data_IF_955626104944
#
_entry.id   IF_955626104944
#
_cell.length_a   1.000
_cell.length_b   1.000
_cell.length_c   1.000
_cell.angle_alpha   90.00
_cell.angle_beta   90.00
_cell.angle_gamma   90.00
#
_symmetry.space_group_name_H-M   'P 1'
#
loop_
_entity.id
_entity.type
_entity.pdbx_description
1 polymer ?
#
# COMPACT_ATOMS: atom_id res chain seq x y z
N UNK A 1 -23.26 5.99 -6.11
CA UNK A 1 -23.52 7.54 -5.51
C UNK A 1 -23.20 8.59 -6.02
N UNK A 2 -21.89 8.77 -5.97
CA UNK A 2 -21.67 10.18 -6.50
C UNK A 2 -21.75 10.19 -7.95
N UNK A 3 -22.01 9.15 -8.67
CA UNK A 3 -22.64 9.42 -10.41
C UNK A 3 -24.26 10.37 -9.82
N UNK A 4 -25.16 9.35 -8.91
CA UNK A 4 -26.61 10.07 -9.07
C UNK A 4 -26.51 11.69 -9.16
N UNK A 5 -25.74 12.26 -7.62
CA UNK A 5 -25.65 12.92 -6.87
C UNK A 5 -24.99 14.77 -7.78
N UNK A 6 -23.96 13.78 -8.60
CA UNK A 6 -23.84 15.23 -9.73
C UNK A 6 -24.39 14.91 -10.41
N UNK A 7 -25.42 14.31 -10.83
CA UNK A 7 -26.13 14.43 -11.96
C UNK A 7 -27.06 15.22 -11.81
N UNK A 8 -27.90 14.94 -10.56
CA UNK A 8 -28.66 16.11 -9.50
C UNK A 8 -27.70 17.39 -9.66
N UNK A 9 -26.78 17.71 -9.35
CA UNK A 9 -26.39 18.99 -9.19
C UNK A 9 -25.75 19.36 -10.65
N UNK A 10 -25.53 19.33 -11.50
CA UNK A 10 -25.07 19.88 -13.14
C UNK A 10 -26.19 19.33 -14.23
N UNK A 11 -26.84 18.63 -14.05
CA UNK A 11 -27.47 18.43 -15.14
C UNK A 11 -27.28 17.07 -16.19
N UNK A 12 -25.78 17.08 -16.13
CA UNK A 12 -25.16 15.93 -16.59
C UNK A 12 -25.44 14.83 -16.27
N UNK A 13 -25.26 13.46 -16.99
CA UNK A 13 -25.37 12.38 -17.50
C UNK A 13 -23.93 11.20 -17.49
N UNK A 14 -24.26 10.12 -16.43
CA UNK A 14 -23.01 9.43 -16.15
C UNK A 14 -23.49 8.12 -15.92
N UNK A 15 -22.85 7.34 -16.87
CA UNK A 15 -22.91 6.04 -17.22
C UNK A 15 -21.80 4.85 -16.50
N UNK A 16 -21.81 4.46 -15.60
CA UNK A 16 -20.99 3.77 -14.87
C UNK A 16 -20.61 2.61 -15.91
N UNK A 17 -19.13 1.75 -16.12
CA UNK A 17 -18.74 0.78 -16.33
C UNK A 17 -18.27 0.07 -15.31
N UNK A 18 -18.54 -1.09 -15.43
CA UNK A 18 -17.88 -2.10 -14.25
C UNK A 18 -17.21 -2.63 -14.73
N UNK A 19 -15.72 -2.84 -14.77
CA UNK A 19 -14.52 -4.22 -15.18
C UNK A 19 -14.13 -5.00 -14.04
N UNK A 20 -13.88 -6.19 -13.78
CA UNK A 20 -13.34 -6.94 -13.48
C UNK A 20 -11.59 -6.45 -13.28
N UNK A 21 -11.21 -6.10 -11.97
CA UNK A 21 -10.10 -5.68 -11.59
C UNK A 21 -8.79 -5.84 -13.44
N UNK A 22 -8.62 -6.94 -13.10
CA UNK A 22 -7.46 -8.02 -13.67
C UNK A 22 -7.89 -7.24 -15.60
N UNK A 23 -8.92 -6.70 -16.18
CA UNK A 23 -9.24 -6.39 -17.53
C UNK A 23 -9.34 -5.18 -17.34
N UNK A 24 -9.01 -4.21 -16.13
CA UNK A 24 -8.90 -2.83 -16.57
C UNK A 24 -7.91 -2.01 -17.19
N UNK A 25 -6.44 -2.84 -16.83
CA UNK A 25 -5.46 -1.60 -17.93
C UNK A 25 -5.67 -1.88 -19.09
N UNK A 26 -5.92 -3.49 -19.72
CA UNK A 26 -6.16 -3.51 -20.92
C UNK A 26 -7.18 -2.42 -21.36
N UNK A 27 -8.32 -2.51 -20.86
CA UNK A 27 -9.77 -2.07 -21.37
C UNK A 27 -9.56 -0.76 -21.43
N UNK A 28 -8.65 0.06 -20.39
CA UNK A 28 -8.14 1.96 -20.44
C UNK A 28 -7.09 1.98 -21.47
N UNK A 29 -6.51 1.22 -21.57
CA UNK A 29 -5.02 1.21 -22.38
C UNK A 29 -5.80 1.53 -24.44
N UNK A 30 -6.38 0.47 -24.52
CA UNK A 30 -6.96 0.29 -25.41
C UNK A 30 -8.22 1.45 -25.97
N UNK A 31 -8.95 1.47 -25.14
CA UNK A 31 -9.65 2.95 -25.12
C UNK A 31 -9.31 3.82 -25.19
N UNK A 32 -8.10 4.44 -24.67
CA UNK A 32 -7.47 5.88 -25.01
C UNK A 32 -6.46 5.73 -26.12
N UNK A 33 -5.92 4.83 -27.03
CA UNK A 33 -5.19 4.25 -28.24
C UNK A 33 -6.08 4.58 -28.95
N UNK A 34 -7.66 4.21 -29.22
CA UNK A 34 -8.82 4.39 -29.93
C UNK A 34 -9.02 6.08 -30.52
N UNK A 35 -9.58 5.97 -31.36
CA UNK A 35 -10.06 7.58 -32.09
C UNK A 35 -11.00 8.20 -31.39
N UNK A 36 -11.81 7.21 -30.93
CA UNK A 36 -13.21 7.49 -30.29
C UNK A 36 -13.41 6.76 -28.55
N UNK A 37 -13.03 7.73 -27.96
CA UNK A 37 -13.28 7.47 -26.33
C UNK A 37 -14.55 6.53 -25.68
N UNK A 38 -14.46 5.81 -25.29
CA UNK A 38 -14.90 4.70 -24.39
C UNK A 38 -15.57 5.05 -23.31
N UNK A 39 -14.37 5.74 -22.45
CA UNK A 39 -14.67 6.17 -20.97
C UNK A 39 -13.76 7.69 -21.01
N UNK A 40 -14.64 8.64 -20.47
CA UNK A 40 -14.25 10.05 -20.31
C UNK A 40 -13.55 10.24 -18.63
N UNK A 41 -13.74 9.16 -18.30
CA UNK A 41 -13.11 9.36 -16.78
C UNK A 41 -12.89 7.85 -16.78
N UNK A 42 -11.55 7.65 -15.84
CA UNK A 42 -10.96 6.52 -15.53
C UNK A 42 -10.23 6.55 -14.25
N UNK A 43 -10.69 5.58 -13.38
CA UNK A 43 -10.45 5.28 -12.14
C UNK A 43 -8.68 3.98 -12.14
N UNK A 44 -7.86 4.18 -11.78
CA UNK A 44 -6.58 3.39 -12.17
C UNK A 44 -5.87 3.56 -11.20
N UNK A 45 -5.18 2.61 -10.92
CA UNK A 45 -4.09 2.15 -9.54
C UNK A 45 -2.99 3.45 -10.25
N UNK A 46 -2.08 3.97 -10.19
CA UNK A 46 -1.00 4.74 -9.88
C UNK A 46 0.22 4.52 -10.30
N UNK A 47 0.24 3.15 -10.22
CA UNK A 47 1.96 2.52 -10.61
C UNK A 47 1.58 2.20 -12.51
N UNK A 48 0.34 2.53 -12.99
CA UNK A 48 0.66 2.32 -14.46
C UNK A 48 0.14 3.33 -15.34
N UNK A 49 0.45 4.66 -14.44
CA UNK A 49 0.65 6.04 -14.91
C UNK A 49 1.63 6.44 -15.74
N UNK A 50 2.81 5.53 -15.77
CA UNK A 50 3.80 5.12 -16.67
C UNK A 50 3.74 4.31 -18.28
N UNK A 51 2.28 3.68 -18.00
CA UNK A 51 1.97 3.85 -19.43
C UNK A 51 0.55 4.62 -19.82
N UNK A 52 -0.01 5.05 -18.85
CA UNK A 52 -1.29 5.83 -19.47
C UNK A 52 -0.73 7.19 -19.56
N UNK A 53 0.10 8.08 -19.01
CA UNK A 53 0.31 9.47 -19.07
C UNK A 53 0.32 10.18 -20.52
N UNK A 54 1.03 9.62 -21.56
CA UNK A 54 1.08 10.01 -22.62
C UNK A 54 -0.61 10.43 -23.43
N UNK A 55 -1.44 9.66 -22.78
CA UNK A 55 -2.80 9.57 -23.56
C UNK A 55 -3.90 9.98 -22.57
N UNK A 56 -3.61 11.07 -21.31
CA UNK A 56 -4.11 11.49 -20.32
C UNK A 56 -3.95 12.92 -20.51
N UNK A 57 -5.21 13.60 -20.53
CA UNK A 57 -5.31 14.98 -20.30
C UNK A 57 -4.59 15.59 -18.95
N UNK A 58 -4.39 16.66 -19.39
CA UNK A 58 -3.66 17.74 -18.58
C UNK A 58 -5.19 18.29 -16.99
N UNK A 59 -4.41 18.29 -16.16
CA UNK A 59 -5.35 18.67 -14.76
C UNK A 59 -5.27 20.25 -15.04
N UNK A 60 -6.79 21.07 -15.51
CA UNK A 60 -7.22 22.28 -15.78
C UNK A 60 -5.85 22.92 -14.77
N UNK A 61 -5.40 24.39 -14.97
CA UNK A 61 -4.83 25.18 -13.98
C UNK A 61 -5.70 25.75 -12.62
N UNK A 62 -7.42 25.81 -12.92
CA UNK A 62 -8.52 26.32 -12.63
C UNK A 62 -9.07 25.42 -11.32
N UNK A 63 -8.70 24.61 -11.55
CA UNK A 63 -8.95 23.23 -10.59
C UNK A 63 -7.37 22.32 -9.86
N UNK A 64 -6.18 23.21 -10.13
CA UNK A 64 -5.07 23.23 -9.24
C UNK A 64 -5.26 24.43 -8.00
N UNK A 65 -5.54 25.53 -9.03
CA UNK A 65 -6.05 26.77 -7.49
C UNK A 65 -7.01 26.48 -6.81
N UNK A 66 -7.67 25.69 -6.76
CA UNK A 66 -8.77 25.27 -6.00
C UNK A 66 -8.16 24.95 -4.80
N UNK A 67 -8.99 25.57 -3.54
CA UNK A 67 -8.64 25.09 -1.99
C UNK A 67 -8.40 23.73 -1.81
N UNK A 68 -9.54 22.73 -2.25
CA UNK A 68 -9.86 21.57 -2.15
C UNK A 68 -8.85 20.83 -2.56
N UNK A 69 -7.26 21.05 -3.92
CA UNK A 69 -6.98 20.47 -4.39
C UNK A 69 -5.52 20.36 -3.20
N UNK A 70 -5.59 21.55 -2.72
CA UNK A 70 -4.35 21.53 -1.43
C UNK A 70 -4.60 20.89 -0.21
N UNK A 71 -5.97 20.58 -0.48
CA UNK A 71 -6.33 20.00 1.08
C UNK A 71 -5.83 17.93 0.67
N UNK A 72 -5.39 18.14 -0.20
CA UNK A 72 -5.06 16.29 -0.66
C UNK A 72 -3.72 16.66 -0.13
N UNK A 73 -3.33 15.56 0.63
CA UNK A 73 -2.01 15.07 1.19
C UNK A 73 -0.70 15.05 0.53
N UNK A 74 0.66 15.99 0.66
CA UNK A 74 1.74 15.86 -0.20
C UNK A 74 1.93 14.63 -1.08
N UNK A 75 2.21 13.77 -0.23
CA UNK A 75 2.64 12.30 -0.30
C UNK A 75 1.65 11.48 -1.72
N UNK A 76 0.27 12.15 -1.42
CA UNK A 76 -0.38 11.31 -2.70
C UNK A 76 -0.38 12.31 -3.70
N UNK A 77 -0.63 13.68 -3.71
CA UNK A 77 -0.61 14.47 -4.28
C UNK A 77 0.69 15.04 -5.15
N UNK A 78 1.63 15.30 -4.75
CA UNK A 78 2.75 15.54 -5.30
C UNK A 78 3.42 14.72 -5.72
N UNK A 79 2.90 13.14 -5.43
CA UNK A 79 3.93 11.62 -5.82
C UNK A 79 3.18 11.17 -6.99
N UNK A 80 1.81 11.05 -6.40
CA UNK A 80 0.69 10.04 -7.66
C UNK A 80 0.67 10.62 -8.39
N UNK A 81 -0.02 11.77 -8.39
CA UNK A 81 -0.79 12.54 -9.12
C UNK A 81 -0.15 13.26 -10.59
N UNK A 82 1.20 13.63 -10.39
CA UNK A 82 1.95 13.79 -11.11
C UNK A 82 2.59 13.09 -12.27
N UNK A 83 3.11 13.66 -13.17
CA UNK A 83 4.20 12.79 -14.12
C UNK A 83 4.49 13.88 -15.23
N UNK A 84 5.83 13.72 -15.50
CA UNK A 84 6.74 14.87 -16.17
C UNK A 84 6.89 15.77 -15.68
N UNK A 85 6.06 16.24 -14.04
CA UNK A 85 6.12 17.88 -13.58
C UNK A 85 4.46 18.49 -13.76
N UNK A 86 3.65 17.46 -14.86
CA UNK A 86 2.55 18.04 -14.98
C UNK A 86 1.24 16.99 -14.42
N UNK A 87 0.59 17.85 -13.82
CA UNK A 87 -0.88 17.29 -12.87
C UNK A 87 -1.78 16.68 -14.40
N UNK A 88 -1.85 15.22 -14.11
CA UNK A 88 -2.42 14.30 -15.13
C UNK A 88 -3.68 13.82 -14.23
N UNK A 89 -3.82 13.80 -13.17
CA UNK A 89 -4.85 12.96 -12.06
C UNK A 89 -5.40 13.59 -10.78
N UNK A 90 -5.89 13.04 -10.23
CA UNK A 90 -6.55 13.54 -9.10
C UNK A 90 -6.47 12.01 -7.86
N UNK A 91 -5.84 12.30 -7.00
CA UNK A 91 -6.26 10.93 -5.73
C UNK A 91 -7.90 11.05 -5.69
N UNK A 92 -8.52 9.75 -5.06
CA UNK A 92 -9.36 9.40 -5.18
C UNK A 92 -9.36 8.04 -3.89
N UNK A 93 -8.45 7.77 -3.35
CA UNK A 93 -8.23 6.72 -2.21
C UNK A 93 -6.62 6.64 -2.13
N UNK A 94 -6.66 6.69 -0.98
CA UNK A 94 -4.93 7.19 0.22
C UNK A 94 -4.66 5.70 0.28
N UNK A 95 -4.62 4.41 -0.16
CA UNK A 95 -4.07 3.21 0.26
C UNK A 95 -2.08 3.51 0.59
N UNK A 96 -2.15 2.97 1.81
CA UNK A 96 -1.07 2.92 2.36
C UNK A 96 -1.17 1.64 3.56
N UNK A 97 0.03 1.07 3.24
CA UNK A 97 0.41 -0.38 4.03
C UNK A 97 0.64 0.09 5.51
N UNK A 98 -0.07 -0.63 6.23
CA UNK A 98 0.15 -0.63 8.03
C UNK A 98 0.36 -1.81 8.60
N UNK A 99 -0.10 -1.67 10.21
CA UNK A 99 0.26 -2.54 10.89
C UNK A 99 -0.34 -2.91 11.89
N UNK A 100 -1.41 -3.83 12.22
CA UNK A 100 -2.44 -4.37 13.33
C UNK A 100 -1.93 -4.89 14.52
N UNK A 101 -2.59 -4.60 15.39
CA UNK A 101 -2.74 -5.39 16.65
C UNK A 101 -3.85 -5.88 17.77
N UNK A 102 -3.78 -6.82 18.53
CA UNK A 102 -4.47 -6.65 19.22
C UNK A 102 -4.45 -5.86 20.75
N UNK A 103 -4.71 -5.03 21.10
CA UNK A 103 -4.61 -4.33 22.30
C UNK A 103 -5.14 -4.98 23.51
N UNK A 104 -5.90 -5.95 24.05
CA UNK A 104 -6.28 -6.62 24.81
C UNK A 104 -5.14 -7.91 25.16
N UNK A 105 -4.64 -7.93 23.58
CA UNK A 105 -3.33 -9.24 23.83
C UNK A 105 -2.17 -8.44 24.77
N UNK A 106 -2.11 -7.53 24.03
CA UNK A 106 -0.84 -6.38 24.59
C UNK A 106 -0.79 -5.74 25.42
N UNK A 107 -2.51 -5.71 26.35
CA UNK A 107 -2.12 -4.56 27.33
C UNK A 107 -2.36 -5.60 28.42
N UNK A 108 -2.46 -7.29 28.27
CA UNK A 108 -2.41 -8.04 29.46
C UNK A 108 -1.39 -7.90 29.98
N UNK A 109 -1.38 -7.98 31.17
CA UNK A 109 -0.78 -7.89 32.14
C UNK A 109 0.54 -9.66 32.35
N UNK A 110 0.06 -10.34 32.50
CA UNK A 110 0.47 -11.86 32.18
C UNK A 110 1.31 -11.99 30.86
N UNK A 111 0.66 -11.49 29.68
CA UNK A 111 1.22 -11.52 28.35
C UNK A 111 2.69 -10.40 28.61
N UNK A 112 2.77 -9.19 28.93
CA UNK A 112 3.73 -8.42 29.20
C UNK A 112 4.76 -9.13 30.10
N UNK A 113 4.24 -9.79 31.32
CA UNK A 113 5.11 -10.50 31.88
C UNK A 113 6.30 -11.47 31.57
N UNK A 114 5.51 -12.17 30.52
CA UNK A 114 5.99 -13.53 30.16
C UNK A 114 6.58 -13.41 28.65
N UNK A 115 6.46 -12.34 28.12
CA UNK A 115 7.18 -11.52 27.27
C UNK A 115 8.58 -11.28 27.36
N UNK A 116 8.49 -9.96 28.24
CA UNK A 116 9.65 -9.35 29.07
C UNK A 116 10.43 -10.50 29.41
N UNK A 117 9.79 -11.27 30.11
CA UNK A 117 11.33 -12.45 30.76
C UNK A 117 11.46 -13.42 29.49
N UNK A 118 10.60 -13.83 28.52
CA UNK A 118 11.37 -14.41 27.33
C UNK A 118 12.43 -13.84 26.41
N UNK A 119 11.95 -12.18 26.13
CA UNK A 119 12.75 -11.55 25.15
C UNK A 119 13.79 -10.74 25.60
N UNK A 120 13.38 -10.53 27.13
CA UNK A 120 14.09 -9.37 27.75
C UNK A 120 13.93 -7.84 27.51
N UNK A 121 12.99 -7.82 26.59
CA UNK A 121 12.52 -6.63 26.47
C UNK A 121 10.69 -5.68 26.37
N UNK A 122 10.05 -4.91 26.96
CA UNK A 122 8.61 -4.98 26.80
C UNK A 122 8.10 -5.22 25.72
N UNK A 123 6.98 -5.60 25.84
CA UNK A 123 5.46 -6.03 24.99
C UNK A 123 5.43 -4.95 24.31
N UNK A 124 5.33 -4.07 23.35
CA UNK A 124 4.92 -3.03 22.98
C UNK A 124 4.65 -3.50 21.38
N UNK A 125 4.09 -2.46 20.32
CA UNK A 125 3.87 -2.54 18.83
C UNK A 125 5.50 -2.67 18.21
N UNK A 126 5.44 -3.13 17.16
CA UNK A 126 6.89 -3.76 16.67
C UNK A 126 7.30 -2.31 16.05
N UNK A 127 9.05 -1.41 16.62
CA UNK A 127 9.04 -0.68 16.05
C UNK A 127 10.18 -1.60 14.75
N UNK A 128 10.93 -2.90 14.86
CA UNK A 128 11.81 -3.28 14.06
C UNK A 128 11.12 -4.84 13.43
N UNK A 129 11.35 -4.70 12.35
CA UNK A 129 10.82 -6.49 11.48
C UNK A 129 11.34 -7.86 12.58
N UNK A 130 12.76 -7.54 13.31
CA UNK A 130 12.78 -8.65 14.17
C UNK A 130 11.93 -8.74 15.56
N UNK A 131 11.37 -7.24 15.94
CA UNK A 131 10.60 -7.30 16.85
C UNK A 131 9.22 -7.65 16.85
N UNK A 132 8.77 -7.30 15.27
CA UNK A 132 7.67 -8.09 14.72
C UNK A 132 7.78 -9.44 14.67
N UNK A 133 8.95 -10.26 14.13
CA UNK A 133 8.71 -11.56 14.22
C UNK A 133 8.83 -12.31 15.72
N UNK A 134 9.56 -11.69 16.53
CA UNK A 134 9.67 -12.07 18.12
C UNK A 134 8.46 -12.31 18.78
N UNK A 135 7.48 -11.01 18.67
CA UNK A 135 6.05 -10.80 19.08
C UNK A 135 4.94 -11.97 18.35
N UNK A 136 5.18 -12.62 16.82
CA UNK A 136 4.52 -13.58 16.27
C UNK A 136 4.81 -14.50 16.45
N UNK A 137 6.31 -14.94 17.35
CA UNK A 137 6.53 -16.46 17.70
C UNK A 137 6.15 -15.90 18.94
N UNK A 138 5.80 -15.18 19.99
CA UNK A 138 5.52 -15.15 21.25
C UNK A 138 3.99 -15.50 21.77
N UNK A 139 2.99 -15.05 19.96
CA UNK A 139 1.80 -15.60 20.68
C UNK A 139 1.22 -16.72 19.97
N UNK A 140 2.28 -17.10 19.01
CA UNK A 140 1.50 -18.53 18.15
C UNK A 140 1.50 -19.54 19.01
N UNK A 141 -0.01 -20.36 19.35
CA UNK A 141 -0.19 -21.46 20.37
C UNK A 141 -0.25 -20.88 21.33
N UNK A 142 -0.57 -19.73 21.78
CA UNK A 142 -1.01 -19.73 23.11
C UNK A 142 -2.55 -19.10 23.29
N UNK A 143 -3.43 -18.77 24.06
CA UNK A 143 -4.72 -18.57 24.00
C UNK A 143 -4.80 -17.45 24.18
N UNK A 144 -5.39 -17.02 23.68
CA UNK A 144 -6.86 -15.48 23.83
C UNK A 144 -7.11 -15.62 25.25
N UNK A 145 -7.97 -14.10 25.45
CA UNK A 145 -8.81 -14.33 26.98
C UNK A 145 -10.00 -14.99 27.14
N UNK A 146 -10.34 -15.90 25.82
CA UNK A 146 -11.09 -16.68 26.17
C UNK A 146 -10.45 -17.94 25.97
N UNK A 147 -9.54 -18.31 25.91
CA UNK A 147 -9.14 -19.92 25.94
C UNK A 147 -8.94 -20.45 24.28
N UNK A 148 -9.11 -19.53 23.92
CA UNK A 148 -8.94 -19.90 21.90
C UNK A 148 -7.70 -20.11 21.63
N UNK A 149 -7.13 -20.98 20.92
CA UNK A 149 -5.57 -20.91 20.59
C UNK A 149 -5.34 -19.80 19.44
N UNK A 150 -4.44 -19.16 19.50
CA UNK A 150 -4.17 -17.75 17.98
C UNK A 150 -2.77 -18.10 17.63
N UNK A 151 -2.71 -17.17 16.77
CA UNK A 151 -1.51 -17.25 15.87
C UNK A 151 -0.43 -15.96 15.82
N UNK A 152 0.28 -15.71 15.59
CA UNK A 152 1.35 -14.91 15.63
C UNK A 152 0.72 -13.48 14.92
N UNK A 153 0.58 -13.80 13.69
CA UNK A 153 0.44 -12.74 12.73
C UNK A 153 -0.48 -13.29 11.44
N UNK A 154 -1.06 -12.65 10.72
CA UNK A 154 -2.20 -12.94 9.27
C UNK A 154 -1.20 -11.89 8.26
N UNK A 155 -0.56 -12.33 7.40
CA UNK A 155 0.14 -11.85 5.72
C UNK A 155 -0.66 -12.38 4.82
N UNK A 156 -0.53 -11.72 3.52
CA UNK A 156 -0.76 -12.08 2.41
C UNK A 156 0.07 -13.49 1.28
N UNK A 157 -0.02 -14.19 1.16
CA UNK A 157 0.81 -15.53 0.71
C UNK A 157 0.39 -16.00 -0.60
N UNK A 158 -0.67 -15.73 -1.08
CA UNK A 158 -1.28 -16.05 -2.36
C UNK A 158 -0.78 -15.17 -3.39
N UNK A 159 -0.45 -16.15 -4.45
CA UNK A 159 0.19 -15.57 -5.71
C UNK A 159 -1.62 -14.78 -6.26
N UNK A 160 -0.94 -13.28 -6.82
CA UNK A 160 -2.06 -12.39 -7.20
C UNK A 160 -3.08 -11.93 -6.29
N UNK A 161 -2.99 -12.76 -4.80
CA UNK A 161 -3.32 -12.21 -3.62
C UNK A 161 -2.85 -10.89 -2.67
N UNK A 162 -2.21 -10.36 -3.16
CA UNK A 162 -1.74 -8.83 -3.38
C UNK A 162 -0.21 -9.43 -2.23
N UNK A 163 0.45 -10.76 -2.51
CA UNK A 163 1.67 -10.86 -1.73
C UNK A 163 2.88 -9.95 -1.91
N UNK A 164 2.91 -9.69 -2.77
CA UNK A 164 4.28 -8.99 -3.40
C UNK A 164 3.95 -7.57 -2.57
N UNK A 165 3.50 -6.86 -2.53
CA UNK A 165 2.98 -5.42 -1.82
C UNK A 165 3.44 -5.74 -0.13
N UNK A 166 2.83 -7.72 0.54
CA UNK A 166 3.47 -7.55 2.01
C UNK A 166 5.23 -7.68 1.72
N UNK A 167 5.60 -7.96 0.52
CA UNK A 167 7.18 -8.09 0.65
C UNK A 167 7.90 -6.94 0.28
N UNK A 168 7.28 -6.13 -0.91
CA UNK A 168 7.70 -4.72 -1.05
C UNK A 168 8.00 -3.54 0.11
N UNK A 169 7.01 -3.83 1.00
CA UNK A 169 6.26 -3.50 2.69
C UNK A 169 7.52 -3.74 3.66
N UNK A 170 8.42 -4.94 3.55
CA UNK A 170 9.02 -4.90 4.36
C UNK A 170 10.20 -4.78 3.60
N UNK A 171 10.74 -5.12 2.79
CA UNK A 171 11.72 -4.30 2.00
C UNK A 171 12.43 -3.24 1.95
N UNK A 172 11.66 -2.39 1.83
CA UNK A 172 11.32 -0.80 2.11
C UNK A 172 12.28 -0.53 2.97
N UNK A 173 11.97 -0.95 4.12
CA UNK A 173 13.14 -0.89 5.42
C UNK A 173 14.08 -0.88 5.59
N UNK A 174 14.85 -1.78 4.30
CA UNK A 174 16.14 -2.64 4.73
C UNK A 174 16.79 -2.13 3.23
N UNK A 175 15.70 -1.32 1.90
CA UNK A 175 16.71 -0.62 1.13
C UNK A 175 15.96 0.05 0.14
N UNK A 176 15.40 1.27 0.80
CA UNK A 176 14.94 2.54 0.53
C UNK A 176 16.02 3.30 1.54
N UNK A 177 17.10 3.53 0.79
CA UNK A 177 18.35 4.09 1.85
C UNK A 177 18.36 5.74 1.50
N UNK A 178 17.73 6.07 2.63
CA UNK A 178 17.91 8.09 2.88
C UNK A 178 18.67 8.81 2.03
N UNK A 179 20.17 8.52 1.84
CA UNK A 179 20.60 8.88 0.87
C UNK A 179 20.92 8.64 -0.61
N UNK A 180 19.90 7.75 -1.06
CA UNK A 180 19.76 7.42 -2.34
C UNK A 180 18.70 7.01 -2.51
N UNK A 181 17.80 7.81 -3.03
CA UNK A 181 16.40 8.19 -2.58
C UNK A 181 16.06 7.41 -3.98
N UNK A 182 15.19 6.57 -4.27
CA UNK A 182 15.12 5.64 -5.71
C UNK A 182 15.69 4.11 -5.77
N UNK A 183 16.75 4.47 -4.87
CA UNK A 183 17.54 3.10 -4.90
C UNK A 183 16.45 1.42 -4.84
N UNK A 184 15.58 1.77 -4.22
CA UNK A 184 14.92 0.51 -3.60
C UNK A 184 14.52 -0.99 -5.01
N UNK A 185 14.33 -0.47 -5.90
CA UNK A 185 14.00 -1.49 -6.98
C UNK A 185 15.03 -1.56 -7.91
N UNK A 186 15.73 -0.04 -8.63
CA UNK A 186 16.59 0.06 -9.52
C UNK A 186 17.82 0.78 -9.33
N UNK A 187 18.73 0.84 -9.68
CA UNK A 187 20.09 1.67 -9.58
C UNK A 187 19.33 2.97 -10.70
N UNK A 188 19.33 4.27 -9.97
CA UNK A 188 18.25 5.16 -10.54
C UNK A 188 19.23 6.18 -11.78
N UNK A 189 20.52 5.65 -11.54
CA UNK A 189 21.49 6.01 -12.32
C UNK A 189 21.75 5.08 -13.95
N UNK A 190 21.54 4.06 -13.52
CA UNK A 190 21.52 2.92 -14.44
C UNK A 190 20.93 2.19 -14.83
N UNK A 191 19.22 2.02 -14.16
CA UNK A 191 18.13 1.28 -14.55
C UNK A 191 18.42 -0.13 -14.21
N UNK A 192 19.55 -0.45 -13.08
CA UNK A 192 19.98 -1.96 -12.98
C UNK A 192 19.24 -2.72 -11.47
N UNK A 193 18.40 -3.56 -12.24
CA UNK A 193 17.93 -3.81 -10.83
C UNK A 193 18.51 -4.79 -9.85
N UNK A 194 17.88 -3.73 -8.34
CA UNK A 194 18.36 -4.02 -7.19
C UNK A 194 17.72 -5.20 -6.40
N UNK A 195 16.52 -5.82 -6.83
CA UNK A 195 15.85 -6.93 -6.48
C UNK A 195 16.82 -7.94 -5.78
N UNK A 196 17.84 -8.25 -5.79
CA UNK A 196 18.29 -9.22 -5.60
C UNK A 196 19.29 -9.16 -4.57
N UNK A 197 19.44 -7.53 -4.06
CA UNK A 197 20.69 -7.07 -3.00
C UNK A 197 20.27 -7.74 -2.24
N UNK A 198 21.00 -7.76 -0.76
CA UNK A 198 21.26 -8.38 0.63
C UNK A 198 19.91 -7.92 1.31
N UNK A 199 19.83 -6.75 1.17
CA UNK A 199 18.43 -6.22 1.60
C UNK A 199 16.95 -6.73 1.04
N UNK A 200 17.06 -7.31 -0.09
CA UNK A 200 15.82 -7.88 -0.70
C UNK A 200 15.64 -9.03 -0.26
N UNK A 201 17.38 -9.87 -0.32
CA UNK A 201 17.43 -11.11 0.39
C UNK A 201 17.19 -11.55 1.75
N UNK A 202 17.13 -10.86 2.67
CA UNK A 202 16.82 -10.81 4.04
C UNK A 202 15.38 -10.59 4.24
N UNK A 203 14.45 -9.46 3.32
CA UNK A 203 12.96 -9.57 3.47
C UNK A 203 12.44 -10.66 2.76
N UNK A 204 13.03 -10.91 1.71
CA UNK A 204 12.10 -12.07 1.30
C UNK A 204 12.37 -13.54 2.37
N UNK A 205 13.34 -13.89 2.78
CA UNK A 205 13.89 -14.73 4.01
C UNK A 205 13.02 -14.82 5.02
N UNK A 206 12.91 -13.51 5.92
CA UNK A 206 12.15 -12.98 6.83
C UNK A 206 10.29 -13.01 6.54
N UNK A 207 9.92 -13.09 5.12
CA UNK A 207 8.63 -12.76 4.90
C UNK A 207 8.29 -14.57 4.59
N UNK A 208 9.07 -15.29 4.23
CA UNK A 208 9.03 -16.66 3.78
C UNK A 208 9.08 -17.41 5.45
N UNK A 209 9.94 -16.87 6.48
CA UNK A 209 10.19 -17.48 7.89
C UNK A 209 8.52 -16.94 8.77
N UNK A 210 8.20 -16.12 8.06
CA UNK A 210 6.52 -15.65 9.13
C UNK A 210 5.65 -16.57 8.86
N UNK A 211 5.74 -17.51 7.93
CA UNK A 211 4.51 -18.25 7.45
C UNK A 211 4.49 -19.27 9.07
N UNK A 212 5.59 -19.56 9.49
CA UNK A 212 5.61 -20.44 10.54
C UNK A 212 4.66 -19.84 11.86
N UNK A 213 4.41 -18.39 11.87
CA UNK A 213 3.69 -18.08 12.89
C UNK A 213 2.24 -17.52 12.23
N UNK A 214 2.04 -17.56 11.36
CA UNK A 214 0.58 -17.66 10.74
C UNK A 214 -0.51 -18.32 11.18
N UNK A 215 -1.86 -18.68 10.27
CA UNK A 215 -2.49 -19.79 10.46
C UNK A 215 -1.82 -20.83 9.62
N UNK A 216 -2.33 -22.70 9.60
CA UNK A 216 -1.85 -23.47 9.09
C UNK A 216 -2.26 -22.78 7.46
N UNK A 217 -3.62 -22.63 6.66
CA UNK A 217 -3.43 -22.27 5.79
C UNK A 217 -3.66 -21.28 5.13
N UNK A 218 -2.66 -20.14 5.69
CA UNK A 218 -2.31 -18.68 5.33
C UNK A 218 -0.74 -18.58 3.88
N UNK A 219 -0.71 -19.69 3.68
CA UNK A 219 0.11 -20.14 2.62
C UNK A 219 -1.02 -19.94 1.25
N UNK A 220 -2.65 -19.48 1.55
CA UNK A 220 -3.20 -19.36 0.17
C UNK A 220 -4.46 -18.18 0.85
N UNK A 221 -3.72 -17.59 1.97
CA UNK A 221 -4.16 -16.53 2.07
C UNK A 221 -4.03 -14.90 0.83
N UNK A 222 -5.18 -14.41 0.40
CA UNK A 222 -4.87 -13.44 0.12
C UNK A 222 -5.44 -12.22 1.26
N UNK A 223 -5.35 -10.94 0.47
CA UNK A 223 -5.81 -9.75 1.34
C UNK A 223 -7.16 -10.04 2.72
N UNK A 224 -8.06 -10.61 1.72
CA UNK A 224 -8.93 -10.67 2.77
C UNK A 224 -9.15 -11.96 3.55
N UNK A 225 -8.44 -13.08 3.13
CA UNK A 225 -8.57 -14.38 3.93
C UNK A 225 -7.79 -13.42 5.67
N UNK A 226 -6.30 -12.45 5.30
CA UNK A 226 -5.86 -11.80 6.42
C UNK A 226 -6.90 -11.04 7.17
N UNK A 227 -7.45 -10.12 6.50
CA UNK A 227 -8.45 -9.56 7.21
C UNK A 227 -9.19 -10.37 7.79
N UNK A 228 -10.22 -11.71 7.53
CA UNK A 228 -10.74 -12.22 8.13
C UNK A 228 -10.03 -12.95 9.17
N UNK A 229 -8.88 -13.42 8.90
CA UNK A 229 -8.41 -14.34 10.38
C UNK A 229 -8.07 -13.51 11.32
N UNK A 230 -7.72 -11.93 11.19
CA UNK A 230 -7.81 -11.28 12.40
C UNK A 230 -8.96 -10.80 13.09
N UNK A 231 -10.23 -10.22 12.48
CA UNK A 231 -10.91 -9.28 12.82
C UNK A 231 -11.90 -10.79 13.26
N UNK A 232 -11.74 -11.80 13.04
CA UNK A 232 -12.16 -13.52 14.25
C UNK A 232 -11.20 -13.71 15.41
N UNK A 233 -10.18 -12.86 15.42
CA UNK A 233 -9.35 -12.68 16.51
C UNK A 233 -8.58 -14.31 16.73
N UNK A 234 -8.32 -14.35 15.40
CA UNK A 234 -7.30 -15.54 15.31
C UNK A 234 -6.04 -15.53 15.38
N UNK A 235 -5.71 -14.17 15.16
CA UNK A 235 -4.34 -13.73 14.68
C UNK A 235 -3.87 -12.30 15.84
N UNK A 236 -3.00 -11.91 16.45
CA UNK A 236 -2.13 -11.50 17.05
C UNK A 236 -2.07 -10.17 16.29
N UNK A 237 -1.39 -10.28 14.97
CA UNK A 237 -1.16 -8.91 14.57
C UNK A 237 -1.97 -9.47 12.76
N UNK A 238 -1.69 -8.32 12.27
CA UNK A 238 -1.75 -8.29 10.54
C UNK A 238 -1.07 -7.45 9.99
N UNK A 239 -0.56 -7.60 8.90
CA UNK A 239 -0.57 -6.56 7.95
C UNK A 239 -1.51 -6.19 6.66
N UNK A 240 -2.01 -4.88 6.47
CA UNK A 240 -2.91 -5.05 5.23
C UNK A 240 -2.70 -3.12 5.11
N UNK A 241 -3.61 -2.82 4.29
CA UNK A 241 -4.10 -1.25 3.76
C UNK A 241 -5.05 -1.13 5.04
N UNK A 242 -5.53 0.36 5.20
CA UNK A 242 -6.53 1.35 6.20
C UNK A 242 -8.00 0.37 6.19
N UNK A 243 -8.13 -0.56 5.39
CA UNK A 243 -9.88 -1.31 5.32
C UNK A 243 -9.77 -1.97 6.80
N UNK A 244 -8.37 -2.80 7.43
CA UNK A 244 -9.03 -3.60 8.19
C UNK A 244 -9.79 -2.72 9.65
N UNK A 245 -8.93 -1.69 9.90
CA UNK A 245 -9.26 -0.65 10.83
C UNK A 245 -10.91 -0.25 10.47
N UNK A 246 -11.35 0.02 9.64
CA UNK A 246 -12.71 0.33 9.62
C UNK A 246 -13.47 -1.20 9.97
N UNK A 247 -13.11 -2.19 9.45
CA UNK A 247 -14.29 -3.55 8.90
C UNK A 247 -13.72 -3.89 10.68
N UNK A 248 -13.10 -4.04 10.56
CA UNK A 248 -12.77 -4.12 12.48
C UNK A 248 -13.62 -3.58 14.08
N UNK A 249 -14.01 -2.12 13.56
CA UNK A 249 -14.93 -1.88 14.04
C UNK A 249 -16.09 -1.54 13.87
N UNK A 250 -16.50 -1.75 12.37
CA UNK A 250 -17.63 -1.75 12.23
C UNK A 250 -18.68 -2.73 12.61
N UNK A 251 -19.91 -2.59 13.36
CA UNK A 251 -20.70 -3.84 13.91
C UNK A 251 -21.50 -4.41 12.79
N UNK A 252 -21.26 -4.38 11.29
CA UNK A 252 -21.79 -5.33 10.37
C UNK A 252 -21.01 -6.16 10.06
N UNK A 253 -19.95 -6.12 9.90
CA UNK A 253 -18.79 -7.16 9.77
C UNK A 253 -18.37 -8.54 10.43
N UNK A 254 -19.41 -8.60 11.49
CA UNK A 254 -19.21 -9.57 12.44
C UNK A 254 -18.26 -9.62 13.37
N UNK A 255 -16.99 -8.50 13.49
CA UNK A 255 -15.66 -8.77 13.68
C UNK A 255 -15.97 -8.78 15.39
N UNK A 256 -14.79 -10.07 15.60
CA UNK A 256 -14.72 -10.30 17.12
C UNK A 256 -13.95 -9.61 17.65
N UNK A 257 -13.45 -8.73 17.58
CA UNK A 257 -12.51 -7.80 18.48
C UNK A 257 -12.45 -6.44 18.43
N UNK A 258 -13.84 -5.91 17.88
CA UNK A 258 -14.41 -4.74 17.68
C UNK A 258 -13.80 -3.82 19.15
N UNK A 259 -12.94 -2.66 19.05
CA UNK A 259 -12.14 -1.89 20.27
C UNK A 259 -11.35 -2.33 21.09
N UNK A 260 -11.18 -3.36 20.38
CA UNK A 260 -9.70 -4.28 20.56
C UNK A 260 -8.58 -4.15 19.66
N UNK A 261 -8.66 -2.90 18.44
CA UNK A 261 -7.50 -3.04 17.92
C UNK A 261 -6.72 -2.03 17.85
N UNK A 262 -5.50 -2.09 17.76
CA UNK A 262 -4.01 -0.96 17.57
C UNK A 262 -3.71 -0.84 16.13
N UNK A 263 -2.68 0.17 16.16
CA UNK A 263 -2.07 0.07 14.70
C UNK A 263 -0.56 0.88 14.90
N UNK A 264 -0.14 0.04 13.95
CA UNK A 264 1.68 0.89 13.96
C UNK A 264 1.93 0.86 12.52
N UNK A 265 2.87 1.82 12.30
CA UNK A 265 3.77 2.66 11.42
C UNK A 265 4.37 0.84 10.54
N UNK A 266 4.71 0.77 9.61
CA UNK A 266 5.29 -0.70 9.40
C UNK A 266 6.78 -0.58 10.11
N UNK A 267 7.52 -1.70 10.46
CA UNK A 267 8.39 -1.60 11.74
C UNK A 267 9.49 -1.53 10.65
N UNK A 268 10.60 -0.98 10.90
CA UNK A 268 12.17 -0.61 10.53
C UNK A 268 12.74 -1.27 10.61
N UNK A 269 14.60 -0.89 11.06
CA UNK A 269 15.71 -2.15 10.91
C UNK A 269 16.75 -0.92 11.84
N UNK A 270 17.29 -1.38 12.18
CA UNK A 270 19.09 -0.77 12.58
C UNK A 270 19.90 -1.45 11.63
N UNK A 271 20.07 -2.20 10.88
CA UNK A 271 20.62 -2.02 9.50
C UNK A 271 19.93 -2.09 8.51
N UNK A 272 20.79 -1.20 7.27
CA UNK A 272 20.11 -0.92 6.10
C UNK A 272 21.14 -1.06 5.01
N UNK A 273 20.96 -1.55 3.65
CA UNK A 273 21.32 -1.91 2.84
C UNK A 273 22.19 -0.85 2.24
N UNK A 274 23.04 0.05 1.71
CA UNK A 274 23.85 0.81 0.57
C UNK A 274 23.69 -0.06 -0.38
N UNK A 275 23.37 0.25 -1.59
CA UNK A 275 23.27 -0.21 -2.75
C UNK A 275 24.80 0.42 -3.49
N UNK A 276 24.65 1.57 -3.01
CA UNK A 276 26.07 2.09 -3.87
C UNK A 276 27.52 1.93 -3.08
N UNK A 277 27.24 1.08 -1.87
CA UNK A 277 28.87 0.97 -1.05
C UNK A 277 29.07 -0.42 -0.93
N UNK A 278 27.54 -1.11 -1.37
CA UNK A 278 27.84 -2.51 -0.75
C UNK A 278 28.01 -2.97 0.66
N UNK A 279 26.93 -2.17 1.46
CA UNK A 279 27.86 -2.18 2.63
C UNK A 279 26.00 -2.40 3.82
N UNK A 280 26.40 -2.81 4.48
CA UNK A 280 25.19 -2.66 5.56
C UNK A 280 25.46 -1.69 6.56
N UNK A 281 24.62 -0.65 6.67
CA UNK A 281 24.50 0.83 7.21
C UNK A 281 24.00 0.75 8.76
N UNK A 282 24.65 0.88 10.06
CA UNK A 282 24.26 0.79 11.06
C UNK A 282 23.26 2.06 11.31
N UNK A 283 22.17 2.12 12.36
CA UNK A 283 21.54 3.25 12.94
C UNK A 283 21.40 3.15 13.95
N UNK A 284 21.40 4.67 15.26
CA UNK A 284 21.35 4.49 16.01
C UNK A 284 19.45 4.02 16.85
N UNK A 285 18.61 4.60 16.17
CA UNK A 285 17.33 4.11 15.98
C UNK A 285 16.75 3.48 15.15
N UNK A 286 15.29 2.68 15.62
CA UNK A 286 15.05 2.22 13.93
C UNK A 286 14.65 3.08 12.88
N UNK A 287 15.39 2.45 11.69
CA UNK A 287 14.80 3.12 10.20
C UNK A 287 14.23 2.56 9.99
N UNK A 288 12.56 3.43 9.85
CA UNK A 288 11.32 3.50 8.91
C UNK A 288 11.29 4.00 7.53
N UNK A 289 10.70 3.22 7.06
CA UNK A 289 10.50 3.70 5.16
C UNK A 289 9.02 3.14 5.36
N UNK A 290 7.86 3.95 5.65
CA UNK A 290 6.86 3.28 4.97
C UNK A 290 6.32 3.03 3.73
N UNK A 291 5.31 2.41 3.37
CA UNK A 291 5.57 1.99 2.00
C UNK A 291 4.17 1.99 1.36
N UNK A 292 4.35 3.14 0.60
CA UNK A 292 2.83 3.26 0.29
C UNK A 292 2.49 2.37 -1.19
N UNK A 293 2.00 1.11 -0.72
CA UNK A 293 1.94 -0.12 -1.26
C UNK A 293 0.50 0.15 -2.19
N UNK A 294 0.51 0.48 -3.66
CA UNK A 294 -0.21 0.55 -4.58
C UNK A 294 -0.64 2.40 -4.42
N UNK A 295 -0.60 2.50 -3.46
CA UNK A 295 -0.75 4.28 -2.92
C UNK A 295 -2.28 4.79 -4.00
N UNK A 296 -3.27 3.49 -3.75
CA UNK A 296 -5.05 4.12 -3.97
C UNK A 296 -5.11 4.07 -5.03
N UNK A 297 -6.15 4.71 -5.36
CA UNK A 297 -6.96 5.08 -6.50
C UNK A 297 -6.93 6.60 -7.22
N UNK A 298 -5.92 6.98 -8.44
CA UNK A 298 -6.60 7.96 -9.29
C UNK A 298 -7.39 8.11 -9.89
N UNK A 299 -8.07 8.89 -9.88
CA UNK A 299 -9.05 10.26 -11.12
C UNK A 299 -8.20 10.64 -12.10
N UNK A 300 -8.19 10.07 -13.41
CA UNK A 300 -7.68 10.97 -14.86
C UNK A 300 -8.85 10.84 -16.24
N UNK A 301 -8.68 12.17 -16.89
CA UNK A 301 -9.27 12.16 -18.30
C UNK A 301 -8.58 11.63 -19.15
N UNK A 302 -8.79 10.58 -20.45
CA UNK A 302 -8.33 10.25 -21.50
C UNK A 302 -8.54 11.98 -22.37
N UNK A 303 -7.35 12.06 -22.84
CA UNK A 303 -6.93 12.91 -23.87
C UNK A 303 -7.76 13.02 -25.45
N UNK A 304 -8.44 11.64 -25.42
CA UNK A 304 -9.54 11.66 -26.88
C UNK A 304 -10.44 11.64 -26.26
N UNK A 305 -11.24 11.76 -24.77
CA UNK A 305 -12.70 12.56 -24.55
C UNK A 305 -12.80 13.67 -25.24
N UNK A 306 -14.06 13.66 -25.49
CA UNK A 306 -14.76 15.03 -26.13
C UNK A 306 -15.45 15.70 -24.97
N UNK A 307 -15.32 15.73 -23.83
CA UNK A 307 -15.93 15.52 -22.65
C UNK A 307 -15.34 16.22 -21.22
N UNK A 308 -13.98 16.72 -21.66
CA UNK A 308 -13.16 16.74 -21.00
C UNK A 308 -13.42 17.68 -19.44
N UNK A 309 -13.88 18.76 -19.61
CA UNK A 309 -14.62 20.01 -18.60
C UNK A 309 -15.52 19.04 -17.45
N UNK A 310 -16.40 18.16 -18.19
CA UNK A 310 -17.75 17.59 -17.60
C UNK A 310 -16.76 16.28 -16.80
N UNK A 311 -15.82 15.86 -17.33
CA UNK A 311 -15.15 14.70 -16.73
C UNK A 311 -14.34 15.07 -14.93
N UNK A 312 -13.42 16.33 -15.48
CA UNK A 312 -12.64 16.79 -14.58
C UNK A 312 -13.56 17.27 -13.57
N UNK A 313 -14.78 18.12 -13.61
CA UNK A 313 -15.31 18.58 -12.76
C UNK A 313 -15.98 17.16 -12.45
N UNK A 314 -16.66 16.20 -12.72
CA UNK A 314 -16.94 14.64 -12.01
C UNK A 314 -15.98 14.04 -10.88
N UNK A 315 -14.76 14.08 -11.52
CA UNK A 315 -13.84 13.57 -10.89
C UNK A 315 -13.53 14.58 -9.58
N UNK A 316 -13.37 15.60 -9.81
CA UNK A 316 -13.59 16.74 -8.40
C UNK A 316 -14.77 16.63 -7.71
N UNK A 317 -16.13 16.38 -8.08
CA UNK A 317 -16.95 16.06 -7.49
C UNK A 317 -16.93 14.92 -6.85
N UNK A 318 -16.30 14.07 -6.99
CA UNK A 318 -15.92 12.26 -6.68
C UNK A 318 -15.17 12.68 -5.72
N UNK A 319 -14.47 13.28 -5.58
CA UNK A 319 -12.87 13.83 -4.67
C UNK A 319 -13.13 14.82 -3.36
N UNK A 320 -14.39 15.48 -3.64
CA UNK A 320 -14.27 16.75 -3.26
C UNK A 320 -13.96 16.45 -1.57
N UNK A 321 -14.18 17.39 -0.49
CA UNK A 321 -13.43 16.90 1.03
C UNK A 321 -14.86 16.44 1.50
N UNK A 322 -15.91 16.70 1.32
CA UNK A 322 -17.36 16.38 2.20
C UNK A 322 -17.90 14.75 1.46
N UNK A 323 -17.64 14.59 -0.12
CA UNK A 323 -18.39 13.25 -0.63
C UNK A 323 -16.98 12.10 0.10
N UNK A 324 -15.48 12.83 0.23
CA UNK A 324 -14.84 11.97 0.41
C UNK A 324 -14.38 10.73 2.03
N UNK A 325 -14.61 12.03 2.62
CA UNK A 325 -14.78 12.09 3.88
C UNK A 325 -16.10 11.07 4.59
N UNK A 326 -17.33 11.37 3.41
CA UNK A 326 -18.28 10.35 3.84
C UNK A 326 -17.97 8.86 3.14
N UNK A 327 -16.99 8.99 2.15
CA UNK A 327 -16.32 7.65 1.66
C UNK A 327 -15.48 6.63 2.59
N UNK A 328 -14.60 7.56 3.54
CA UNK A 328 -13.27 7.28 4.06
C UNK A 328 -14.49 6.42 5.73
N UNK A 329 -15.45 6.87 5.92
CA UNK A 329 -16.07 6.51 7.08
C UNK A 329 -17.40 5.85 6.68
N UNK A 330 -17.36 5.01 5.82
CA UNK A 330 -18.33 3.90 5.17
C UNK A 330 -17.66 2.92 5.32
N UNK A 331 -18.14 1.91 5.96
CA UNK A 331 -17.16 0.66 5.64
C UNK A 331 -17.56 -0.16 4.54
N UNK A 332 -16.35 -0.73 3.64
CA UNK A 332 -16.59 -1.10 2.67
C UNK A 332 -16.89 -0.11 1.49
N UNK A 333 -16.30 0.60 1.63
CA UNK A 333 -16.16 1.77 0.11
C UNK A 333 -14.42 0.94 -0.53
N UNK A 334 -13.94 0.47 0.71
CA UNK A 334 -12.35 0.46 0.65
C UNK A 334 -11.82 1.90 -0.10
N UNK A 335 -12.30 2.88 0.26
CA UNK A 335 -11.49 4.37 0.38
C UNK A 335 -10.56 4.58 2.23
N UNK A 336 -9.22 5.04 1.33
CA UNK A 336 -8.99 4.96 2.32
C UNK A 336 -8.45 6.57 2.79
N UNK A 337 -8.02 6.92 3.78
CA UNK A 337 -7.75 8.40 4.25
C UNK A 337 -6.30 9.20 3.26
N UNK A 338 -7.01 10.12 2.58
CA UNK A 338 -5.59 11.01 1.47
C UNK A 338 -6.03 12.50 1.71
N UNK A 339 -6.58 12.77 2.52
CA UNK A 339 -6.82 14.50 2.74
C UNK A 339 -6.96 14.62 4.41
N UNK A 340 -6.09 16.20 3.97
CA UNK A 340 -6.09 16.70 5.18
C UNK A 340 -7.59 16.56 6.21
N UNK A 341 -8.48 17.09 5.33
CA UNK A 341 -10.11 16.95 5.73
C UNK A 341 -9.96 15.60 6.70
N UNK A 342 -9.91 14.64 6.23
CA UNK A 342 -9.51 13.38 7.01
C UNK A 342 -9.29 13.36 8.23
N UNK A 343 -7.87 13.30 8.50
CA UNK A 343 -7.41 13.34 9.45
C UNK A 343 -7.84 14.20 10.61
N UNK A 344 -7.89 15.55 10.26
CA UNK A 344 -8.78 16.69 11.38
C UNK A 344 -9.91 16.57 11.37
N UNK A 345 -11.07 16.37 10.69
CA UNK A 345 -12.56 15.64 10.85
C UNK A 345 -13.17 14.38 11.36
N UNK A 346 -12.17 14.74 12.86
CA UNK A 346 -11.83 13.43 14.23
C UNK A 346 -13.35 13.08 14.32
N UNK A 347 -14.49 14.02 14.63
CA UNK A 347 -15.63 13.53 14.59
C UNK A 347 -16.76 13.12 13.89
N UNK A 348 -16.23 13.15 12.67
CA UNK A 348 -16.95 12.03 11.40
C UNK A 348 -16.37 10.41 11.74
N UNK A 349 -15.57 10.47 12.27
CA UNK A 349 -14.98 8.95 12.52
C UNK A 349 -15.72 8.57 13.50
N UNK A 350 -16.29 9.32 14.43
CA UNK A 350 -16.84 8.66 15.46
C UNK A 350 -18.25 7.95 15.53
N UNK A 351 -18.30 7.84 13.95
CA UNK A 351 -19.77 6.98 13.62
C UNK A 351 -19.35 5.13 13.29
N UNK A 352 -17.93 5.23 13.28
CA UNK A 352 -17.04 3.90 13.05
C UNK A 352 -16.82 3.34 14.67
N UNK A 353 -15.87 4.73 14.41
CA UNK A 353 -14.68 4.30 15.75
C UNK A 353 -15.18 5.02 17.56
N UNK A 354 -14.91 4.37 18.15
CA UNK A 354 -14.81 5.43 19.87
C UNK A 354 -13.41 6.42 19.09
N UNK A 355 -13.54 7.59 20.04
CA UNK A 355 -12.82 8.88 19.79
C UNK A 355 -11.49 8.68 20.17
N UNK A 356 -11.00 7.78 20.86
CA UNK A 356 -9.65 7.72 21.21
C UNK A 356 -9.20 6.70 20.02
N UNK A 357 -9.93 5.67 19.25
CA UNK A 357 -9.23 4.23 18.73
C UNK A 357 -9.17 5.12 17.25
N UNK A 358 -10.42 5.92 16.87
CA UNK A 358 -10.17 7.46 15.68
C UNK A 358 -8.96 7.82 15.59
N UNK A 359 -8.57 8.38 16.94
CA UNK A 359 -7.71 9.12 17.24
C UNK A 359 -6.02 8.34 16.75
N UNK A 360 -5.65 7.24 17.50
CA UNK A 360 -5.03 5.98 17.21
C UNK A 360 -4.99 5.81 16.11
N UNK A 361 -6.02 5.22 15.03
CA UNK A 361 -5.74 4.97 13.88
C UNK A 361 -5.44 6.13 12.74
N UNK A 362 -6.05 7.41 13.01
CA UNK A 362 -5.59 8.25 11.97
C UNK A 362 -4.12 9.06 12.44
N UNK A 363 -3.80 9.09 13.84
CA UNK A 363 -2.45 9.44 14.13
C UNK A 363 -1.26 8.13 13.13
N UNK A 364 -1.80 7.02 13.49
CA UNK A 364 -0.65 6.18 12.76
C UNK A 364 -0.86 6.42 11.22
N UNK A 365 -1.75 6.40 10.50
CA UNK A 365 -1.39 6.67 8.96
C UNK A 365 -0.82 7.94 8.70
N UNK A 366 -1.59 9.50 9.43
CA UNK A 366 -0.62 10.50 9.59
C UNK A 366 1.01 10.24 9.52
N UNK A 367 1.55 9.66 10.72
CA UNK A 367 2.40 9.20 10.98
C UNK A 367 3.81 8.79 9.67
N UNK A 368 2.46 7.97 9.27
CA UNK A 368 3.21 7.12 8.21
C UNK A 368 3.52 8.10 6.73
N UNK A 369 2.19 8.42 7.00
CA UNK A 369 2.88 9.49 5.49
C UNK A 369 3.35 10.85 5.79
N UNK A 370 3.54 11.75 6.66
CA UNK A 370 4.17 12.74 6.92
C UNK A 370 5.85 11.89 7.46
N UNK A 371 6.35 10.66 7.25
CA UNK A 371 7.68 10.40 7.30
C UNK A 371 8.13 10.78 6.11
N UNK A 372 9.47 11.65 6.33
CA UNK A 372 10.78 11.74 5.38
C UNK A 372 10.95 10.87 4.41
N UNK A 373 10.99 9.38 4.82
CA UNK A 373 11.12 8.20 4.30
C UNK A 373 10.10 7.18 3.46
N UNK A 374 8.88 8.18 3.27
CA UNK A 374 8.01 7.38 2.46
C UNK A 374 8.53 6.56 1.25
N UNK A 375 8.63 5.10 1.50
CA UNK A 375 9.01 4.79 0.21
C UNK A 375 7.71 4.71 -1.28
N UNK A 376 8.32 4.84 -2.37
CA UNK A 376 7.33 4.82 -3.69
C UNK A 376 6.90 3.54 -4.09
N UNK A 377 5.93 2.62 -4.75
CA UNK A 377 5.71 1.48 -5.38
C UNK A 377 6.35 1.79 -6.57
N UNK A 378 6.40 1.04 -7.71
CA UNK A 378 7.22 0.73 -9.14
C UNK A 378 5.73 1.30 -10.04
N UNK A 379 6.41 2.35 -10.10
CA UNK A 379 5.60 3.47 -10.75
C UNK A 379 6.39 3.86 -12.22
N UNK A 380 6.61 2.76 -13.70
CA UNK A 380 6.83 2.58 -14.59
C UNK A 380 6.19 1.97 -15.59
N UNK A 381 6.39 2.02 -17.26
CA UNK A 381 5.81 1.15 -17.95
C UNK A 381 6.42 -0.62 -17.67
N UNK A 382 5.46 -1.13 -17.65
CA UNK A 382 5.90 -2.74 -17.59
C UNK A 382 5.52 -2.94 -15.88
N UNK A 383 4.90 -2.59 -14.96
CA UNK A 383 4.75 -2.69 -13.66
C UNK A 383 4.22 -4.31 -13.75
N UNK A 384 2.95 -4.69 -14.40
CA UNK A 384 2.39 -5.79 -14.19
C UNK A 384 3.40 -6.92 -14.53
N UNK A 385 4.18 -6.44 -15.64
CA UNK A 385 5.45 -7.53 -16.09
C UNK A 385 6.55 -7.91 -14.95
N UNK A 386 6.82 -6.51 -14.06
CA UNK A 386 7.67 -6.84 -13.53
C UNK A 386 7.37 -7.31 -12.26
N UNK A 387 6.19 -7.62 -11.68
CA UNK A 387 5.76 -8.03 -10.89
C UNK A 387 4.98 -9.09 -10.76
N UNK A 388 4.76 -9.45 -12.02
CA UNK A 388 4.02 -11.32 -12.04
C UNK A 388 5.85 -11.67 -12.20
N UNK A 389 7.07 -11.51 -13.08
CA UNK A 389 8.11 -12.25 -12.44
C UNK A 389 8.33 -12.30 -10.99
N UNK A 390 8.60 -11.40 -10.30
CA UNK A 390 8.88 -11.11 -8.79
C UNK A 390 7.86 -12.55 -8.40
N UNK A 391 6.33 -12.01 -8.77
CA UNK A 391 5.70 -13.23 -7.70
C UNK A 391 5.95 -14.46 -7.74
N UNK A 392 6.28 -15.00 -9.47
CA UNK A 392 5.80 -16.58 -10.07
C UNK A 392 7.34 -17.10 -9.27
N UNK A 393 8.92 -16.19 -9.02
CA UNK A 393 9.58 -16.76 -8.32
C UNK A 393 9.64 -16.80 -6.64
N UNK A 394 8.85 -16.14 -6.09
CA UNK A 394 8.45 -15.43 -4.60
C UNK A 394 7.95 -17.11 -4.71
N UNK A 395 6.61 -17.19 -5.48
CA UNK A 395 5.67 -18.53 -5.53
C UNK A 395 6.44 -19.70 -5.15
N UNK A 396 8.20 -19.89 -6.18
CA UNK A 396 8.60 -21.58 -6.20
C UNK A 396 9.77 -21.51 -4.90
N UNK A 397 9.66 -20.20 -4.22
CA UNK A 397 10.87 -20.00 -2.94
C UNK A 397 9.89 -20.35 -1.75
N UNK A 398 8.82 -19.58 -1.52
CA UNK A 398 7.38 -19.99 -0.63
C UNK A 398 7.53 -21.86 -0.80
N UNK A 399 7.22 -22.14 -1.87
CA UNK A 399 7.34 -24.17 -2.05
C UNK A 399 8.48 -24.70 -1.80
N UNK A 400 9.55 -24.10 -1.45
CA UNK A 400 10.95 -24.40 -1.07
C UNK A 400 11.55 -25.36 -2.37
N UNK A 401 11.12 -24.91 -3.69
CA UNK A 401 11.43 -25.15 -4.78
C UNK A 401 12.32 -24.60 -5.25
N UNK A 402 13.10 -23.37 -4.84
CA UNK A 402 14.23 -23.20 -4.99
C UNK A 402 14.55 -22.32 -3.90
N UNK A 403 15.91 -21.60 -3.91
CA UNK A 403 16.41 -20.91 -2.35
C UNK A 403 16.15 -19.17 -2.99
N UNK A 404 15.83 -18.50 -1.73
CA UNK A 404 15.12 -16.79 -2.09
C UNK A 404 16.26 -16.29 -3.01
N UNK A 405 17.83 -16.74 -2.48
CA UNK A 405 18.72 -16.00 -3.62
C UNK A 405 18.38 -16.54 -4.88
N UNK A 406 18.28 -17.76 -5.25
CA UNK A 406 18.29 -17.85 -6.49
C UNK A 406 17.04 -17.40 -7.37
N UNK A 407 16.11 -17.35 -6.91
CA UNK A 407 14.53 -16.71 -6.91
C UNK A 407 14.65 -15.11 -7.30
N UNK A 408 15.57 -14.42 -6.58
CA UNK A 408 16.09 -13.05 -6.94
C UNK A 408 16.75 -12.89 -7.39
N UNK A 409 18.15 -13.62 -8.01
CA UNK A 409 18.48 -13.78 -9.01
C UNK A 409 18.64 -13.92 -10.54
N UNK A 410 17.24 -14.79 -10.25
CA UNK A 410 16.65 -15.27 -11.33
C UNK A 410 15.36 -13.80 -11.71
N UNK A 411 14.79 -13.12 -11.00
CA UNK A 411 14.01 -12.23 -10.59
C UNK A 411 14.91 -10.87 -11.42
N UNK A 412 15.94 -10.40 -11.22
CA UNK A 412 16.79 -9.54 -11.47
C UNK A 412 17.28 -9.86 -13.01
N UNK A 413 17.40 -11.08 -13.36
CA UNK A 413 18.11 -11.22 -14.88
C UNK A 413 16.59 -10.91 -15.72
N UNK A 414 15.50 -11.53 -15.67
CA UNK A 414 14.07 -11.29 -16.19
C UNK A 414 13.87 -9.96 -16.27
N UNK A 415 14.17 -9.12 -15.24
CA UNK A 415 13.74 -7.41 -15.02
C UNK A 415 14.73 -6.56 -15.66
N UNK A 416 16.14 -7.41 -15.98
CA UNK A 416 16.65 -6.60 -16.61
C UNK A 416 16.62 -6.60 -18.73
N UNK A 417 16.06 -8.21 -19.00
CA UNK A 417 15.33 -8.22 -20.32
C UNK A 417 13.81 -7.34 -20.25
N UNK A 418 13.09 -7.24 -19.61
CA UNK A 418 11.88 -6.42 -19.75
C UNK A 418 12.75 -4.81 -20.20
N UNK A 419 13.45 -4.82 -19.26
CA UNK A 419 14.06 -2.98 -19.26
C UNK A 419 14.58 -3.12 -20.56
N UNK A 420 15.63 -3.80 -20.88
CA UNK A 420 16.05 -4.00 -22.30
C UNK A 420 14.90 -4.02 -23.63
N UNK A 421 14.06 -4.98 -23.79
CA UNK A 421 12.86 -4.89 -24.27
C UNK A 421 12.03 -3.61 -24.33
N UNK A 422 12.04 -2.84 -23.16
CA UNK A 422 11.43 -1.87 -23.35
C UNK A 422 12.05 -0.29 -23.61
N UNK A 423 13.29 -0.42 -23.39
CA UNK A 423 14.41 1.02 -24.02
C UNK A 423 15.02 0.95 -22.56
N UNK A 424 16.40 0.55 -22.35
CA UNK A 424 16.93 0.99 -20.86
C UNK A 424 16.77 2.48 -20.53
N UNK A 425 17.24 3.27 -21.38
CA UNK A 425 17.11 4.57 -21.29
C UNK A 425 15.61 4.99 -21.15
N UNK A 426 15.00 5.08 -21.85
CA UNK A 426 13.21 5.52 -21.70
C UNK A 426 12.75 5.08 -20.39
N UNK A 427 13.19 3.87 -20.16
CA UNK A 427 12.88 3.36 -18.65
C UNK A 427 13.66 3.99 -17.29
N UNK A 428 15.29 4.32 -17.42
CA UNK A 428 15.41 4.96 -16.63
C UNK A 428 15.08 6.60 -16.49
N UNK A 429 14.82 7.25 -17.60
CA UNK A 429 14.01 8.57 -17.18
C UNK A 429 12.89 9.02 -16.82
N UNK A 430 11.94 7.85 -16.96
CA UNK A 430 10.40 7.80 -16.53
C UNK A 430 10.26 7.16 -15.04
N UNK A 431 11.27 6.32 -14.70
CA UNK A 431 12.42 5.45 -13.33
C UNK A 431 12.36 7.14 -12.50
N UNK A 432 13.49 7.97 -12.91
CA UNK A 432 13.63 9.09 -12.65
C UNK A 432 12.53 10.28 -12.04
N UNK A 433 11.66 10.35 -13.39
CA UNK A 433 10.58 11.40 -12.93
C UNK A 433 9.40 10.69 -11.79
N UNK A 434 9.33 9.43 -11.96
CA UNK A 434 8.45 8.59 -11.32
C UNK A 434 9.10 9.13 -9.61
N UNK A 435 10.26 8.92 -9.15
CA UNK A 435 10.94 8.83 -8.11
C UNK A 435 10.85 10.60 -7.96
N UNK A 436 10.81 11.66 -8.39
CA UNK A 436 11.37 13.00 -8.76
C UNK A 436 12.77 13.32 -8.69
N UNK A 437 13.34 12.76 -9.14
CA UNK A 437 14.52 12.30 -9.61
C UNK A 437 15.44 13.28 -10.67
#
# INVERSE_FOLDING_TARGET
>A
MHAKTWEVKTGGKVKIIQLPFAKLFDAFLNSMKSKNAVFDVIFYAPAWAGDFFQYLSILPDKLVDDETFDDIHPTYRDMLMKWNGKWVAITVDGDLFNGYYRKDLFENTKNKADFKKRYHYDLTPPETWKEYADIAEFFTGRTDLKGKKIFGTSEAFAKGGQQFWTVFSRASAYTNHPDHPGSQFFDPETMKAQINNPGWVRAVEEYLAILKFCPPDAKFFDIVAVRKAFTDGETAMALDWGDTGPIAASSSTGSTIKDKVGYFVLPGTLDIWDAKTKKWDKKAIPYKAPFLAFGGWVGSVPENSRHKDAAWNYIMWYANPKNSLNDVITSGTGINPYRFTHFTGIDAWTSIFSKRAASEYLGVLRASLDSPNVALDLRIPGFHQYTTVFEIQLTKALNNEITVKKALDTTAVEWEKITDKMGRKKQLEMYRSSMGL
#
